data_IF_994386996616
#
_entry.id   IF_994386996616
#
_cell.length_a   1.000
_cell.length_b   1.000
_cell.length_c   1.000
_cell.angle_alpha   90.00
_cell.angle_beta   90.00
_cell.angle_gamma   90.00
#
_symmetry.space_group_name_H-M   'P 1'
#
loop_
_entity.id
_entity.type
_entity.pdbx_description
1 polymer ?
#
# COMPACT_ATOMS: atom_id res chain seq x y z
N UNK A 1 -1.74 -16.43 0.66
CA UNK A 1 -1.74 -15.13 0.11
C UNK A 1 -1.33 -15.36 -1.67
N UNK A 2 -1.84 -14.91 -2.13
CA UNK A 2 -1.86 -14.85 -3.64
C UNK A 2 -0.96 -13.93 -4.44
N UNK A 3 0.07 -14.10 -5.11
CA UNK A 3 0.94 -13.39 -5.98
C UNK A 3 0.23 -12.64 -6.81
N UNK A 4 0.20 -11.19 -6.32
CA UNK A 4 -0.08 -10.20 -7.55
C UNK A 4 1.15 -9.60 -8.11
N UNK A 5 0.80 -9.25 -9.50
CA UNK A 5 1.61 -8.11 -10.05
C UNK A 5 1.19 -6.94 -10.88
N UNK A 6 1.91 -5.67 -10.34
CA UNK A 6 1.28 -4.71 -10.27
C UNK A 6 2.42 -3.39 -11.40
N UNK A 7 2.12 -2.92 -11.97
CA UNK A 7 2.97 -2.26 -12.95
C UNK A 7 2.39 -0.53 -11.69
N UNK A 8 3.36 0.27 -11.55
CA UNK A 8 3.17 1.61 -11.43
C UNK A 8 4.48 2.53 -12.19
N UNK A 9 4.31 3.75 -11.98
CA UNK A 9 4.90 4.79 -12.24
C UNK A 9 6.17 4.68 -11.25
N UNK A 10 7.17 5.30 -12.08
CA UNK A 10 8.69 5.27 -11.64
C UNK A 10 8.25 5.81 -10.14
N UNK A 11 7.71 7.18 -10.12
CA UNK A 11 7.52 8.08 -9.31
C UNK A 11 6.54 7.47 -7.86
N UNK A 12 5.42 6.74 -8.29
CA UNK A 12 5.38 5.59 -7.29
C UNK A 12 6.03 4.97 -6.53
N UNK A 13 6.61 4.09 -7.27
CA UNK A 13 8.09 3.40 -6.42
C UNK A 13 8.75 4.03 -5.92
N UNK A 14 9.36 4.78 -6.23
CA UNK A 14 10.30 6.14 -5.54
C UNK A 14 9.95 6.25 -4.17
N UNK A 15 8.29 6.76 -4.16
CA UNK A 15 7.94 6.95 -2.92
C UNK A 15 7.72 6.03 -1.86
N UNK A 16 7.36 4.70 -2.95
CA UNK A 16 7.46 3.48 -2.02
C UNK A 16 9.13 3.07 -1.09
N UNK A 17 9.89 3.15 -1.91
CA UNK A 17 11.41 2.83 -1.95
C UNK A 17 11.77 3.77 -0.23
N UNK A 18 10.99 4.83 -0.43
CA UNK A 18 11.09 6.16 0.42
C UNK A 18 11.05 6.11 1.50
N UNK A 19 9.43 5.27 1.60
CA UNK A 19 9.07 4.78 2.96
C UNK A 19 9.64 3.43 3.36
N UNK A 20 10.22 2.35 2.75
CA UNK A 20 10.59 1.63 3.52
C UNK A 20 12.08 2.14 3.99
N UNK A 21 12.71 3.02 3.24
CA UNK A 21 14.14 3.36 3.99
C UNK A 21 13.96 4.25 5.17
N UNK A 22 12.68 5.00 5.56
CA UNK A 22 12.74 5.58 6.68
C UNK A 22 12.26 4.67 7.20
N UNK A 23 12.11 3.20 7.61
CA UNK A 23 11.86 2.38 8.39
C UNK A 23 10.25 2.64 8.90
N UNK A 24 9.49 3.19 7.88
CA UNK A 24 7.72 3.11 8.82
C UNK A 24 7.28 1.97 7.91
N UNK A 25 7.76 0.94 7.24
CA UNK A 25 7.50 0.16 6.21
C UNK A 25 8.48 -0.98 6.49
N UNK A 26 8.46 -2.39 6.81
CA UNK A 26 9.22 -2.74 7.17
C UNK A 26 10.32 -3.44 5.22
N UNK A 27 8.84 -3.47 4.17
CA UNK A 27 9.78 -3.75 2.52
C UNK A 27 8.43 -2.83 1.87
N UNK A 28 8.72 -2.51 0.76
CA UNK A 28 7.86 -2.43 -0.35
C UNK A 28 6.84 -2.94 -0.38
N UNK A 29 6.82 -4.28 -0.34
CA UNK A 29 5.44 -5.03 -0.42
C UNK A 29 4.75 -4.95 0.86
N UNK A 30 5.10 -4.66 2.15
CA UNK A 30 3.95 -4.74 3.50
C UNK A 30 3.62 -2.74 3.27
N UNK A 31 4.74 -2.07 2.66
CA UNK A 31 3.90 -0.26 2.31
C UNK A 31 2.58 -0.79 1.27
N UNK A 32 2.58 -1.13 0.29
CA UNK A 32 1.62 -1.77 -0.74
C UNK A 32 0.60 -2.19 -0.10
N UNK A 33 0.34 -3.55 0.60
CA UNK A 33 -0.56 -4.11 1.07
C UNK A 33 -1.15 -3.21 2.45
N UNK A 34 -0.02 -2.63 2.85
CA UNK A 34 -1.16 -1.22 4.11
C UNK A 34 -1.76 -0.51 3.35
N UNK A 35 -1.18 -0.03 2.14
CA UNK A 35 -2.00 0.98 1.39
C UNK A 35 -3.19 0.51 0.66
N UNK A 36 -3.53 -0.81 0.19
CA UNK A 36 -4.43 -1.30 -0.26
C UNK A 36 -5.68 -1.30 0.59
N UNK A 37 -4.99 -1.65 2.09
CA UNK A 37 -6.02 -2.67 2.83
C UNK A 37 -6.53 -1.18 3.64
N UNK A 38 -5.62 -0.25 3.57
CA UNK A 38 -6.20 1.44 4.02
C UNK A 38 -7.73 1.74 2.89
N UNK A 39 -7.30 1.54 1.48
CA UNK A 39 -7.89 2.32 0.71
C UNK A 39 -9.50 1.18 0.88
N UNK A 40 -9.20 0.30 0.73
CA UNK A 40 -10.49 -0.19 0.93
C UNK A 40 -11.40 -0.19 1.71
N UNK A 41 -10.77 -0.27 3.24
CA UNK A 41 -11.06 0.04 4.28
C UNK A 41 -12.23 1.57 4.27
N UNK A 42 -11.32 2.47 4.03
CA UNK A 42 -12.16 4.19 3.80
C UNK A 42 -13.05 3.78 2.53
N UNK A 43 -12.88 3.25 1.31
CA UNK A 43 -13.95 3.41 0.20
C UNK A 43 -14.90 2.30 0.49
N UNK A 44 -14.86 1.31 1.30
CA UNK A 44 -15.74 -0.05 1.03
C UNK A 44 -15.87 -0.33 2.28
N UNK A 45 -15.14 -0.68 3.31
CA UNK A 45 -15.50 -1.32 4.67
C UNK A 45 -16.18 -0.29 5.55
N UNK A 46 -15.32 1.13 5.74
CA UNK A 46 -15.78 1.56 6.46
C UNK A 46 -17.47 2.21 6.54
N UNK A 47 -17.46 2.66 4.81
CA UNK A 47 -18.68 3.31 4.83
C UNK A 47 -20.18 2.71 5.46
N UNK A 48 -20.31 1.36 5.93
CA UNK A 48 -21.06 0.69 6.73
C UNK A 48 -20.78 0.96 7.56
N UNK A 49 -20.24 1.74 8.37
CA UNK A 49 -20.05 2.21 9.81
C UNK A 49 -20.87 3.96 9.89
N UNK A 50 -21.58 4.37 9.36
CA UNK A 50 -21.88 5.58 9.18
C UNK A 50 -23.24 5.63 9.60
#
# INVERSE_FOLDING_TARGET
>A
MKLVTVKLPEALIAGLDELTRSGMYPSRSAAIRAAVRDMLKNELWMQETR
#
